data_IF_078496621948
#
_entry.id   IF_078496621948
#
_cell.length_a   1.000
_cell.length_b   1.000
_cell.length_c   1.000
_cell.angle_alpha   90.00
_cell.angle_beta   90.00
_cell.angle_gamma   90.00
#
_symmetry.space_group_name_H-M   'P 1'
#
loop_
_entity.id
_entity.type
_entity.pdbx_description
1 polymer ?
#
# COMPACT_ATOMS: atom_id res chain seq x y z
N UNK A 1 10.94 -20.93 -5.49
CA UNK A 1 10.72 -19.90 -4.64
C UNK A 1 10.05 -18.90 -5.89
N UNK A 2 9.11 -17.52 -5.81
CA UNK A 2 8.60 -16.92 -6.88
C UNK A 2 9.86 -15.57 -6.47
N UNK A 3 9.84 -15.43 -8.07
CA UNK A 3 10.57 -14.05 -8.31
C UNK A 3 10.02 -12.81 -7.98
N UNK A 4 8.67 -12.78 -8.28
CA UNK A 4 8.08 -11.65 -7.57
C UNK A 4 7.10 -11.57 -7.46
N UNK A 5 6.64 -10.74 -6.19
CA UNK A 5 5.41 -10.60 -5.33
C UNK A 5 4.58 -9.61 -5.14
N UNK A 6 3.22 -9.70 -5.72
CA UNK A 6 2.65 -8.16 -5.69
C UNK A 6 1.35 -8.37 -4.81
N UNK A 7 1.65 -7.13 -4.08
CA UNK A 7 0.37 -7.05 -2.74
C UNK A 7 -0.48 -5.37 -3.10
N UNK A 8 -1.68 -5.85 -3.23
CA UNK A 8 -2.48 -4.41 -2.65
C UNK A 8 -3.31 -3.79 -1.83
N UNK A 9 -2.73 -2.63 -1.47
CA UNK A 9 -3.25 -1.88 -0.19
C UNK A 9 -3.72 -0.80 -0.45
N UNK A 10 -5.43 -0.87 0.11
CA UNK A 10 -6.04 0.47 0.32
C UNK A 10 -6.11 1.17 1.45
N UNK A 11 -5.28 2.44 1.14
CA UNK A 11 -5.74 3.75 1.72
C UNK A 11 -6.66 4.60 1.63
N UNK A 12 -7.47 5.03 3.13
CA UNK A 12 -8.91 5.92 3.05
C UNK A 12 -8.35 6.73 3.59
N UNK A 13 -9.11 7.81 3.21
CA UNK A 13 -8.80 9.37 3.83
C UNK A 13 -9.51 8.84 5.61
N UNK A 14 -8.54 9.84 6.40
CA UNK A 14 -9.62 9.76 7.44
C UNK A 14 -10.55 10.94 7.97
N UNK A 15 -12.05 10.54 7.94
CA UNK A 15 -12.54 11.83 7.89
C UNK A 15 -12.50 12.58 9.28
N UNK A 16 -10.98 12.76 10.49
CA UNK A 16 -11.46 13.06 11.61
C UNK A 16 -9.40 12.89 12.04
N UNK A 17 -8.77 14.16 12.26
CA UNK A 17 -7.60 13.63 12.74
C UNK A 17 -6.14 13.54 11.64
N UNK A 18 -5.34 14.22 12.29
CA UNK A 18 -3.90 13.86 11.20
C UNK A 18 -3.07 12.93 11.25
N UNK A 19 -3.30 12.31 12.44
CA UNK A 19 -2.67 11.09 12.13
C UNK A 19 -2.93 9.77 11.18
N UNK A 20 -2.54 9.79 9.92
CA UNK A 20 -2.79 8.41 8.93
C UNK A 20 -2.00 6.96 9.09
N UNK A 21 -3.31 6.67 10.09
CA UNK A 21 -3.25 5.34 10.29
C UNK A 21 -3.14 3.97 8.80
N UNK A 22 -2.70 4.76 8.12
CA UNK A 22 -2.56 3.89 6.38
C UNK A 22 -1.22 3.85 6.22
N UNK A 23 -0.17 4.66 6.61
CA UNK A 23 0.93 4.66 6.40
C UNK A 23 2.10 3.96 7.26
N UNK A 24 1.21 3.41 8.44
CA UNK A 24 1.39 2.30 9.36
C UNK A 24 1.48 0.89 8.85
N UNK A 25 -0.24 0.78 7.98
CA UNK A 25 -0.10 -0.64 7.48
C UNK A 25 0.60 -0.84 5.62
N UNK A 26 1.18 0.50 4.89
CA UNK A 26 2.05 0.42 4.17
C UNK A 26 3.46 0.30 4.70
N UNK A 27 3.73 0.72 6.02
CA UNK A 27 5.04 0.34 6.29
C UNK A 27 5.50 -1.30 6.76
N UNK A 28 4.16 -1.87 7.39
CA UNK A 28 3.92 -3.15 8.28
C UNK A 28 3.96 -4.00 6.89
N UNK A 29 3.81 -3.34 5.73
CA UNK A 29 3.58 -4.58 4.26
C UNK A 29 5.06 -4.76 3.90
N UNK A 30 5.49 -3.59 3.46
CA UNK A 30 6.81 -3.67 2.92
C UNK A 30 7.88 -4.09 4.34
N UNK A 31 8.22 -3.84 5.01
CA UNK A 31 8.96 -4.67 6.70
C UNK A 31 8.72 -6.42 6.36
N UNK A 32 7.33 -6.62 6.29
CA UNK A 32 6.79 -8.07 6.09
C UNK A 32 7.52 -8.91 5.05
N UNK A 33 7.21 -7.85 3.53
CA UNK A 33 8.20 -8.63 2.98
C UNK A 33 9.59 -8.63 2.69
N UNK A 34 10.41 -7.14 3.53
CA UNK A 34 11.97 -7.48 3.61
C UNK A 34 12.40 -8.37 4.71
N UNK A 35 11.59 -8.77 5.91
CA UNK A 35 12.02 -10.09 6.60
C UNK A 35 12.19 -11.35 5.37
N UNK A 36 11.34 -11.67 4.58
CA UNK A 36 11.33 -12.43 3.53
C UNK A 36 12.01 -12.61 2.36
N UNK A 37 12.85 -11.41 2.73
CA UNK A 37 13.77 -11.23 1.63
C UNK A 37 13.59 -10.77 0.46
N UNK A 38 12.94 -10.16 0.56
CA UNK A 38 12.12 -9.75 -0.96
C UNK A 38 12.58 -7.98 -0.47
N UNK A 39 12.99 -7.20 -1.65
CA UNK A 39 13.12 -5.75 -1.82
C UNK A 39 11.90 -5.03 -3.04
N UNK A 40 11.18 -3.87 -2.56
CA UNK A 40 10.42 -3.43 -3.29
C UNK A 40 11.19 -2.85 -4.54
N UNK A 41 10.33 -3.18 -5.38
CA UNK A 41 10.80 -3.31 -6.69
C UNK A 41 10.26 -1.92 -7.51
N UNK A 42 8.75 -1.75 -7.37
CA UNK A 42 7.99 -0.72 -7.61
C UNK A 42 6.86 -0.70 -7.18
N UNK A 43 5.95 0.43 -7.12
CA UNK A 43 4.79 1.51 -6.53
C UNK A 43 4.12 1.99 -7.21
N UNK A 44 3.05 1.32 -7.56
CA UNK A 44 1.61 2.44 -7.95
C UNK A 44 1.04 2.57 -7.50
N UNK A 45 0.21 3.90 -7.61
CA UNK A 45 -0.77 4.27 -6.62
C UNK A 45 -1.71 5.07 -7.71
N UNK A 46 -3.33 4.47 -7.37
CA UNK A 46 -4.21 5.01 -8.29
C UNK A 46 -5.81 5.55 -7.38
N UNK A 47 -5.52 6.68 -8.05
CA UNK A 47 -6.90 7.24 -6.98
C UNK A 47 -8.01 6.58 -7.09
N UNK A 48 -9.30 6.10 -6.04
CA UNK A 48 -10.57 5.93 -6.44
C UNK A 48 -11.15 6.76 -5.74
N UNK A 49 -11.57 7.43 -7.22
CA UNK A 49 -12.96 8.90 -7.00
C UNK A 49 -13.76 8.90 -6.09
N UNK A 50 -13.91 9.72 -5.55
CA UNK A 50 -15.07 9.77 -4.57
C UNK A 50 -16.56 9.59 -5.15
N UNK A 51 -17.25 8.57 -4.77
CA UNK A 51 -18.53 8.30 -5.13
C UNK A 51 -19.44 9.17 -3.77
N UNK A 52 -19.96 10.31 -3.92
CA UNK A 52 -20.66 10.98 -3.32
C UNK A 52 -20.78 11.42 -2.12
N UNK A 53 -21.93 12.42 -1.18
CA UNK A 53 -21.56 13.23 -0.63
C UNK A 53 -21.26 12.17 0.99
N UNK A 54 -20.42 12.76 1.54
CA UNK A 54 -19.75 11.60 2.76
C UNK A 54 -18.85 10.52 2.50
N UNK A 55 -18.60 9.88 1.43
CA UNK A 55 -17.26 9.15 1.00
C UNK A 55 -15.99 9.63 0.57
N UNK A 56 -14.95 10.12 1.71
CA UNK A 56 -13.36 10.39 1.23
C UNK A 56 -12.56 9.57 0.43
N UNK A 57 -11.58 10.55 0.05
CA UNK A 57 -10.88 9.87 -1.33
C UNK A 57 -10.25 8.43 -0.77
N UNK A 58 -9.98 7.69 -1.81
CA UNK A 58 -9.10 6.27 -1.72
C UNK A 58 -8.02 5.94 -2.51
N UNK A 59 -7.30 6.22 -2.01
CA UNK A 59 -5.59 5.66 -2.48
C UNK A 59 -6.12 3.74 -2.93
N UNK A 60 -5.63 3.67 -3.66
CA UNK A 60 -5.24 2.18 -4.13
C UNK A 60 -3.57 2.16 -4.21
N UNK A 61 -2.46 1.09 -3.42
CA UNK A 61 -1.02 1.22 -3.85
C UNK A 61 -1.11 -0.03 -4.17
N UNK A 62 -0.30 -0.58 -5.30
CA UNK A 62 -0.18 -2.00 -5.75
C UNK A 62 1.56 -1.70 -5.71
N UNK A 63 2.00 -2.91 -5.11
CA UNK A 63 3.41 -3.21 -4.51
C UNK A 63 3.69 -4.02 -5.19
N UNK A 64 5.24 -4.29 -5.87
CA UNK A 64 5.67 -5.19 -6.57
C UNK A 64 7.12 -5.63 -5.95
N UNK A 65 7.24 -6.53 -5.30
CA UNK A 65 8.70 -6.90 -4.73
C UNK A 65 9.18 -7.73 -5.64
N UNK A 66 11.08 -7.67 -5.60
CA UNK A 66 11.88 -8.75 -5.99
C UNK A 66 12.12 -9.52 -5.17
N UNK A 67 12.71 -11.14 -5.29
CA UNK A 67 13.36 -11.50 -4.46
C UNK A 67 15.01 -10.64 -4.68
N UNK A 68 15.54 -10.41 -3.50
CA UNK A 68 17.18 -10.14 -3.20
C UNK A 68 17.43 -11.76 -3.37
N UNK A 69 18.58 -12.29 -4.29
CA UNK A 69 19.17 -13.05 -4.57
C UNK A 69 20.99 -13.22 -3.95
#
# INVERSE_FOLDING_TARGET
MQKYVVLQVTLKEKLIGTASKNLSELEDVINKQADKGYRLHTISTTSGGSKGLGGGDRIQATMVFERIE
#
